data_IF_811256003923
#
_entry.id   IF_811256003923
#
_cell.length_a   1.000
_cell.length_b   1.000
_cell.length_c   1.000
_cell.angle_alpha   90.00
_cell.angle_beta   90.00
_cell.angle_gamma   90.00
#
_symmetry.space_group_name_H-M   'P 1'
#
loop_
_entity.id
_entity.type
_entity.pdbx_description
1 polymer ?
#
# COMPACT_ATOMS: atom_id res chain seq x y z
N UNK A 1 -24.60 46.85 20.16
CA UNK A 1 -23.58 46.57 18.97
C UNK A 1 -23.24 45.12 18.31
N UNK A 2 -23.51 45.21 16.87
CA UNK A 2 -23.74 43.69 16.01
C UNK A 2 -22.21 42.98 16.08
N UNK A 3 -22.78 41.92 15.66
CA UNK A 3 -22.02 40.36 15.05
C UNK A 3 -20.85 40.96 14.10
N UNK A 4 -19.56 40.14 14.16
CA UNK A 4 -19.18 39.60 12.76
C UNK A 4 -18.49 38.31 13.44
N UNK A 5 -19.61 37.44 13.02
CA UNK A 5 -18.89 35.97 12.46
C UNK A 5 -18.23 35.86 11.43
N UNK A 6 -16.78 35.46 11.91
CA UNK A 6 -15.98 34.76 10.88
C UNK A 6 -16.13 33.42 10.41
N UNK A 7 -16.84 32.48 9.19
CA UNK A 7 -17.20 31.87 8.60
C UNK A 7 -15.67 31.01 7.93
N UNK A 8 -15.64 30.21 8.34
CA UNK A 8 -14.24 29.31 7.77
C UNK A 8 -14.98 27.97 6.92
N UNK A 9 -15.03 28.65 5.54
CA UNK A 9 -15.55 28.38 4.57
C UNK A 9 -14.85 27.14 4.06
N UNK A 10 -15.15 25.66 4.57
CA UNK A 10 -14.82 24.18 4.22
C UNK A 10 -15.26 24.05 2.77
N UNK A 11 -14.41 24.44 1.68
CA UNK A 11 -14.80 24.40 0.53
C UNK A 11 -14.71 22.77 0.22
N UNK A 12 -15.91 22.24 0.59
CA UNK A 12 -15.85 20.73 -0.10
C UNK A 12 -15.77 20.36 -1.43
N UNK A 13 -14.57 20.16 -2.05
CA UNK A 13 -14.80 20.36 -3.49
C UNK A 13 -15.34 19.02 -3.76
N UNK A 14 -16.97 18.64 -3.93
CA UNK A 14 -17.51 18.00 -4.86
C UNK A 14 -16.84 18.65 -6.19
N UNK A 15 -15.79 17.59 -6.60
CA UNK A 15 -15.11 17.58 -8.24
C UNK A 15 -16.08 16.50 -8.79
N UNK A 16 -17.42 16.89 -9.81
CA UNK A 16 -17.78 16.54 -10.66
C UNK A 16 -16.69 16.31 -11.72
N UNK A 17 -15.74 14.81 -11.85
CA UNK A 17 -15.04 14.47 -12.91
C UNK A 17 -15.48 14.52 -14.09
N UNK A 18 -15.44 16.00 -14.54
CA UNK A 18 -15.23 15.88 -16.18
C UNK A 18 -13.83 14.75 -16.49
N UNK A 19 -14.55 13.49 -17.20
CA UNK A 19 -13.29 12.64 -17.22
C UNK A 19 -13.71 12.84 -18.98
N UNK A 20 -13.00 13.19 -19.83
CA UNK A 20 -12.74 12.91 -21.25
C UNK A 20 -11.24 12.48 -21.35
N UNK A 21 -11.30 11.72 -21.73
CA UNK A 21 -10.21 11.13 -22.78
C UNK A 21 -8.64 11.55 -22.32
N UNK A 22 -7.59 10.25 -21.50
CA UNK A 22 -6.51 10.16 -21.98
C UNK A 22 -5.62 9.18 -20.98
N UNK A 23 -6.48 8.20 -19.85
CA UNK A 23 -6.09 7.60 -18.83
C UNK A 23 -5.77 6.32 -19.72
N UNK A 24 -4.29 6.61 -19.20
CA UNK A 24 -3.66 5.14 -18.27
C UNK A 24 -4.59 4.95 -17.25
N UNK A 25 -5.49 4.03 -16.89
CA UNK A 25 -6.61 3.56 -15.86
C UNK A 25 -5.80 3.05 -14.90
N UNK A 26 -5.05 4.01 -13.77
CA UNK A 26 -4.24 3.32 -13.04
C UNK A 26 -5.66 2.96 -11.96
N UNK A 27 -5.47 2.12 -11.18
CA UNK A 27 -7.00 1.16 -10.47
C UNK A 27 -6.87 1.75 -8.77
N UNK A 28 -7.67 2.17 -8.43
CA UNK A 28 -8.25 3.00 -7.34
C UNK A 28 -8.36 1.88 -5.98
N UNK A 29 -7.01 1.12 -5.39
CA UNK A 29 -6.81 0.34 -4.27
C UNK A 29 -6.89 1.23 -2.71
N UNK A 30 -8.19 0.97 -2.28
CA UNK A 30 -8.26 1.17 -0.48
C UNK A 30 -7.60 0.18 0.30
N UNK A 31 -6.17 0.70 1.05
CA UNK A 31 -5.69 -0.14 1.44
C UNK A 31 -6.72 -0.39 3.15
N UNK A 32 -6.87 -2.14 3.71
CA UNK A 32 -7.39 -2.10 4.67
C UNK A 32 -6.83 -2.67 5.93
N UNK A 33 -7.04 -1.75 6.88
CA UNK A 33 -6.61 -2.00 8.06
C UNK A 33 -7.07 -3.65 8.93
N UNK A 34 -6.49 -4.15 9.67
CA UNK A 34 -6.83 -5.17 10.40
C UNK A 34 -8.04 -4.66 11.90
N UNK A 35 -9.37 -4.77 11.69
CA UNK A 35 -9.39 -3.89 12.70
C UNK A 35 -11.08 -4.36 12.83
N UNK A 36 -11.33 -3.48 13.64
CA UNK A 36 -13.02 -3.76 14.03
C UNK A 36 -13.81 -3.19 13.40
N UNK A 37 -13.31 -2.03 12.74
CA UNK A 37 -13.95 -1.31 12.24
C UNK A 37 -14.73 -1.14 10.71
N UNK A 38 -15.93 -0.81 10.35
CA UNK A 38 -16.46 -1.02 9.15
C UNK A 38 -15.73 0.75 7.97
N UNK A 39 -15.88 0.11 6.88
CA UNK A 39 -15.03 1.16 5.85
C UNK A 39 -15.96 1.57 4.72
N UNK A 40 -16.14 2.65 4.22
CA UNK A 40 -16.63 3.00 3.01
C UNK A 40 -16.08 2.59 1.58
N UNK A 41 -16.84 1.48 1.06
CA UNK A 41 -16.59 1.16 -0.02
C UNK A 41 -17.24 1.60 -1.24
N UNK A 42 -16.62 2.13 -2.40
CA UNK A 42 -17.41 2.33 -3.56
C UNK A 42 -16.85 1.84 -4.95
N UNK A 43 -18.08 1.47 -5.63
CA UNK A 43 -17.44 0.84 -6.47
C UNK A 43 -17.81 1.32 -7.81
N UNK A 44 -17.06 2.05 -9.14
CA UNK A 44 -18.02 2.66 -10.28
C UNK A 44 -17.85 1.52 -11.36
N UNK A 45 -19.24 2.02 -12.26
CA UNK A 45 -18.88 0.98 -13.15
C UNK A 45 -17.97 0.87 -14.42
N UNK A 46 -17.31 0.19 -14.69
CA UNK A 46 -16.33 0.47 -15.63
C UNK A 46 -16.48 -0.78 -17.03
N UNK A 47 -16.65 -0.41 -17.80
CA UNK A 47 -16.25 -0.79 -19.23
C UNK A 47 -15.18 -1.45 -19.79
N UNK A 48 -14.89 -2.79 -19.76
CA UNK A 48 -14.23 -3.79 -19.82
C UNK A 48 -13.27 -3.33 -21.24
N UNK A 49 -11.97 -2.99 -20.92
CA UNK A 49 -11.28 -2.76 -22.48
C UNK A 49 -11.34 -4.35 -23.02
N UNK A 50 -10.23 -4.01 -24.24
CA UNK A 50 -9.87 -5.12 -25.14
C UNK A 50 -9.01 -6.13 -24.19
N UNK A 51 -8.37 -5.40 -23.96
CA UNK A 51 -7.01 -5.67 -23.29
C UNK A 51 -6.98 -6.26 -21.59
N UNK A 52 -8.42 -5.94 -21.24
CA UNK A 52 -8.74 -6.00 -19.70
C UNK A 52 -9.55 -7.83 -20.10
N UNK A 53 -10.25 -7.42 -21.13
CA UNK A 53 -11.20 -8.85 -21.85
C UNK A 53 -10.57 -10.40 -21.91
N UNK A 54 -9.22 -10.14 -21.94
CA UNK A 54 -7.67 -11.01 -21.54
C UNK A 54 -7.58 -11.93 -20.06
N UNK A 55 -7.92 -10.84 -19.79
CA UNK A 55 -7.52 -10.59 -18.03
C UNK A 55 -8.89 -10.42 -17.07
N UNK A 56 -9.59 -11.21 -17.00
CA UNK A 56 -10.83 -12.02 -15.38
C UNK A 56 -11.14 -10.70 -15.45
N UNK A 57 -11.18 -9.40 -15.69
CA UNK A 57 -12.63 -8.34 -15.85
C UNK A 57 -13.34 -8.25 -16.63
N UNK A 58 -14.85 -8.40 -16.40
CA UNK A 58 -15.95 -7.81 -17.38
C UNK A 58 -16.78 -6.88 -17.48
N UNK A 59 -17.56 -6.48 -17.87
CA UNK A 59 -18.45 -5.69 -17.73
C UNK A 59 -19.13 -5.50 -16.24
N UNK A 60 -18.69 -4.34 -15.41
CA UNK A 60 -19.38 -4.24 -14.24
C UNK A 60 -18.69 -2.92 -12.91
N UNK A 61 -19.32 -3.31 -12.20
CA UNK A 61 -18.61 -2.33 -10.78
C UNK A 61 -17.21 -3.41 -10.21
N UNK A 62 -16.28 -2.12 -9.95
CA UNK A 62 -15.28 -3.15 -9.22
C UNK A 62 -14.56 -2.38 -8.09
N UNK A 63 -14.15 -2.95 -6.79
CA UNK A 63 -13.49 -2.20 -5.50
C UNK A 63 -12.78 -3.19 -5.75
N UNK A 64 -11.31 -2.77 -5.42
CA UNK A 64 -10.36 -2.95 -5.17
C UNK A 64 -10.04 -2.77 -3.84
N UNK A 65 -9.49 -3.62 -3.00
CA UNK A 65 -8.88 -3.68 -1.32
C UNK A 65 -7.32 -4.41 -1.44
N UNK A 66 -6.76 -3.69 -0.69
CA UNK A 66 -5.46 -4.15 -0.42
C UNK A 66 -5.38 -4.48 1.50
N UNK A 67 -4.88 -5.80 1.58
CA UNK A 67 -4.35 -6.13 2.96
C UNK A 67 -2.76 -6.10 3.24
N UNK A 68 -2.23 -5.95 3.85
CA UNK A 68 -0.98 -6.77 4.51
C UNK A 68 -1.76 -8.12 4.71
N UNK A 69 -1.14 -9.33 4.35
CA UNK A 69 -1.19 -10.44 4.61
C UNK A 69 -0.50 -10.85 5.93
N UNK A 70 -0.36 -11.58 6.75
CA UNK A 70 0.45 -11.93 7.83
C UNK A 70 0.68 -13.79 7.53
N UNK A 71 1.49 -14.00 7.31
CA UNK A 71 1.72 -15.60 6.72
C UNK A 71 1.71 -16.46 8.43
N UNK A 72 0.62 -17.17 8.16
CA UNK A 72 0.04 -17.93 9.37
C UNK A 72 -1.57 -17.60 9.57
N UNK A 73 -1.70 -16.40 9.34
CA UNK A 73 -2.63 -15.53 10.49
C UNK A 73 -3.92 -16.17 9.45
N UNK A 74 -5.06 -15.73 10.28
CA UNK A 74 -6.66 -16.42 10.31
C UNK A 74 -7.37 -14.70 9.99
N UNK A 75 -7.80 -15.05 9.18
CA UNK A 75 -8.56 -13.75 8.68
C UNK A 75 -10.25 -13.91 8.68
N UNK A 76 -10.81 -12.83 8.59
CA UNK A 76 -12.04 -12.45 8.61
C UNK A 76 -12.54 -11.60 7.55
N UNK A 77 -13.08 -11.45 6.79
CA UNK A 77 -13.32 -10.69 5.63
C UNK A 77 -14.89 -10.34 5.73
N UNK A 78 -15.71 -9.45 5.69
CA UNK A 78 -16.68 -9.21 5.93
C UNK A 78 -17.34 -8.19 4.80
N UNK A 79 -18.23 -8.48 4.22
CA UNK A 79 -19.11 -7.17 3.13
C UNK A 79 -20.58 -7.15 3.88
N UNK A 80 -20.84 -6.04 3.36
CA UNK A 80 -22.25 -5.38 3.62
C UNK A 80 -22.13 -4.08 2.52
N UNK A 81 -23.70 -5.05 2.34
CA UNK A 81 -24.55 -3.49 1.22
C UNK A 81 -25.89 -3.62 1.17
N UNK A 82 -26.51 -3.13 0.67
CA UNK A 82 -27.97 -2.49 0.22
C UNK A 82 -28.36 -3.78 -0.94
N UNK A 83 -29.42 -4.79 -0.66
CA UNK A 83 -30.09 -4.83 -1.93
C UNK A 83 -31.18 -3.96 -2.45
N UNK A 84 -30.76 -2.98 -3.23
CA UNK A 84 -31.85 -1.93 -3.74
C UNK A 84 -31.18 -1.67 -5.35
N UNK A 85 -30.76 -2.71 -5.95
CA UNK A 85 -30.27 -2.61 -6.81
C UNK A 85 -30.13 -4.08 -7.41
N UNK A 86 -30.41 -4.63 -8.72
CA UNK A 86 -31.08 -6.16 -9.93
C UNK A 86 -29.49 -6.53 -9.45
N UNK A 87 -28.73 -6.72 -8.89
CA UNK A 87 -27.03 -6.93 -9.15
C UNK A 87 -26.67 -7.85 -8.07
N UNK A 88 -26.08 -8.88 -9.19
CA UNK A 88 -24.95 -9.74 -8.77
C UNK A 88 -23.64 -9.68 -8.24
N UNK A 89 -23.26 -9.85 -7.09
CA UNK A 89 -22.12 -9.29 -6.31
C UNK A 89 -21.26 -10.86 -6.08
N UNK A 90 -19.98 -10.82 -6.62
CA UNK A 90 -18.88 -12.02 -6.16
C UNK A 90 -17.84 -10.93 -5.75
N UNK A 91 -17.31 -12.08 -4.68
CA UNK A 91 -16.10 -11.85 -4.29
C UNK A 91 -14.78 -12.64 -4.53
N UNK A 92 -13.40 -12.08 -4.75
CA UNK A 92 -12.41 -13.19 -4.79
C UNK A 92 -11.09 -12.28 -4.56
N UNK A 93 -10.34 -13.38 -3.33
CA UNK A 93 -9.21 -13.11 -3.50
C UNK A 93 -7.97 -12.80 -4.66
N UNK A 94 -6.62 -12.45 -4.52
CA UNK A 94 -5.87 -12.53 -5.07
C UNK A 94 -4.32 -12.81 -4.98
N UNK A 95 -3.75 -13.83 -4.79
CA UNK A 95 -2.35 -13.82 -4.19
C UNK A 95 -0.93 -12.79 -4.70
N UNK A 96 -1.42 -11.89 -5.80
CA UNK A 96 -0.67 -11.05 -6.42
C UNK A 96 -1.79 -9.77 -6.89
N UNK A 97 -1.17 -8.87 -7.60
CA UNK A 97 -2.18 -7.39 -8.12
C UNK A 97 -3.39 -8.36 -9.24
N UNK A 98 -4.14 -8.12 -8.88
CA UNK A 98 -5.31 -9.22 -10.24
C UNK A 98 -5.18 -9.29 -11.58
N UNK A 99 -4.21 -8.28 -11.99
CA UNK A 99 -3.83 -8.06 -13.59
C UNK A 99 -2.20 -8.42 -13.91
N UNK A 100 -2.16 -8.98 -13.02
CA UNK A 100 -0.41 -9.43 -12.94
C UNK A 100 -0.50 -10.41 -13.91
N UNK A 101 0.46 -10.91 -14.35
CA UNK A 101 0.51 -12.07 -15.34
C UNK A 101 0.62 -13.26 -14.24
N UNK A 102 0.26 -14.33 -14.49
CA UNK A 102 0.01 -15.50 -13.28
C UNK A 102 -0.46 -15.18 -11.99
N UNK A 103 -1.21 -14.20 -11.57
CA UNK A 103 -2.32 -13.74 -10.04
C UNK A 103 -3.14 -14.94 -10.58
N UNK A 104 -3.12 -15.80 -9.11
CA UNK A 104 -4.35 -16.52 -8.78
C UNK A 104 -5.44 -16.09 -8.21
N UNK A 105 -6.65 -16.32 -9.25
CA UNK A 105 -7.81 -16.07 -8.27
C UNK A 105 -8.36 -17.07 -7.18
N UNK A 106 -8.63 -16.70 -6.16
CA UNK A 106 -9.54 -17.61 -5.72
C UNK A 106 -11.45 -16.93 -5.35
N UNK A 107 -12.40 -17.40 -5.66
CA UNK A 107 -13.73 -17.00 -5.90
C UNK A 107 -14.03 -17.48 -4.53
N UNK A 108 -14.19 -16.03 -3.74
CA UNK A 108 -15.01 -16.69 -2.69
C UNK A 108 -16.79 -17.14 -2.57
N UNK A 109 -17.20 -18.21 -2.13
CA UNK A 109 -18.22 -19.12 -2.28
C UNK A 109 -19.56 -17.81 -2.25
N UNK A 110 -20.74 -17.78 -2.88
CA UNK A 110 -21.63 -16.92 -2.36
C UNK A 110 -22.66 -17.83 -1.36
N UNK A 111 -23.04 -17.78 -0.51
CA UNK A 111 -23.95 -18.45 0.14
C UNK A 111 -25.25 -18.24 0.24
N UNK A 112 -26.60 -18.56 0.95
CA UNK A 112 -28.04 -18.51 0.55
C UNK A 112 -27.89 -16.71 1.63
N UNK A 113 -28.60 -15.91 0.01
CA UNK A 113 -28.92 -14.91 0.74
C UNK A 113 -29.77 -14.34 1.76
N UNK A 114 -29.00 -13.65 2.59
CA UNK A 114 -29.94 -13.55 4.01
C UNK A 114 -30.20 -12.43 4.22
N UNK A 115 -31.52 -11.74 3.98
CA UNK A 115 -32.16 -10.06 3.77
C UNK A 115 -32.26 -9.70 5.17
N UNK A 116 -31.95 -8.68 5.80
CA UNK A 116 -32.50 -7.83 7.27
C UNK A 116 -33.42 -6.93 6.48
N UNK A 117 -34.18 -6.54 7.82
CA UNK A 117 -35.01 -5.78 7.92
C UNK A 117 -35.10 -4.79 7.35
N UNK A 118 -33.82 -4.05 7.44
CA UNK A 118 -33.17 -3.15 6.22
C UNK A 118 -32.77 -3.35 4.62
N UNK A 119 -33.34 -4.13 4.40
CA UNK A 119 -32.88 -4.53 3.34
C UNK A 119 -31.24 -4.97 3.01
N UNK A 120 -30.57 -4.84 3.62
CA UNK A 120 -29.35 -5.37 3.45
C UNK A 120 -28.95 -6.49 3.50
N UNK A 121 -27.66 -7.12 2.74
CA UNK A 121 -26.56 -8.17 2.85
C UNK A 121 -25.42 -8.50 3.65
N UNK A 122 -25.35 -9.02 4.33
CA UNK A 122 -23.89 -9.13 4.99
C UNK A 122 -23.77 -10.48 4.70
N UNK A 123 -22.31 -10.46 4.43
CA UNK A 123 -21.82 -11.65 4.19
C UNK A 123 -20.36 -11.76 5.01
N UNK A 124 -19.92 -12.91 5.13
CA UNK A 124 -18.85 -12.82 5.76
C UNK A 124 -17.97 -14.47 5.76
N UNK A 125 -16.53 -13.80 5.19
CA UNK A 125 -15.94 -15.23 4.55
C UNK A 125 -14.47 -15.31 5.76
N UNK A 126 -14.32 -16.80 6.45
CA UNK A 126 -12.88 -17.18 7.28
C UNK A 126 -11.97 -17.76 6.36
N UNK A 127 -11.21 -17.30 6.07
CA UNK A 127 -9.85 -17.90 5.41
C UNK A 127 -8.46 -17.72 6.44
N UNK A 128 -7.86 -18.31 5.76
CA UNK A 128 -6.14 -18.29 6.56
C UNK A 128 -5.06 -18.25 5.21
N UNK A 129 -3.89 -17.43 5.81
CA UNK A 129 -2.57 -17.38 5.02
C UNK A 129 -1.94 -18.25 5.19
N UNK A 130 -1.04 -19.09 4.46
CA UNK A 130 -0.11 -20.94 4.41
C UNK A 130 0.89 -19.88 5.75
N UNK A 131 1.30 -20.21 6.40
CA UNK A 131 2.68 -19.81 6.64
C UNK A 131 3.76 -19.69 6.01
N UNK A 132 3.69 -21.16 4.68
CA UNK A 132 4.85 -20.89 4.02
C UNK A 132 5.20 -19.02 2.94
N UNK A 133 3.85 -18.63 2.94
CA UNK A 133 3.24 -17.64 1.99
C UNK A 133 4.84 -16.65 2.51
N UNK A 134 5.29 -16.14 1.33
CA UNK A 134 5.95 -14.53 1.94
C UNK A 134 5.30 -13.32 2.28
N UNK A 135 5.51 -12.60 3.28
CA UNK A 135 4.62 -11.38 3.47
C UNK A 135 4.38 -10.55 1.63
N UNK A 136 3.10 -10.22 2.10
CA UNK A 136 2.66 -9.02 0.64
C UNK A 136 1.72 -8.68 1.04
N UNK A 137 1.10 -7.84 -0.34
CA UNK A 137 -0.38 -7.83 -0.09
C UNK A 137 -1.27 -8.88 -0.54
N UNK A 138 -2.60 -9.38 0.35
CA UNK A 138 -3.52 -9.82 -0.62
C UNK A 138 -4.70 -9.02 -1.08
N UNK A 139 -5.01 -9.65 -2.62
CA UNK A 139 -5.43 -8.23 -2.96
C UNK A 139 -7.30 -9.19 -2.95
N UNK A 140 -8.30 -7.76 -2.45
CA UNK A 140 -9.84 -8.32 -2.48
C UNK A 140 -10.72 -7.32 -3.24
N UNK A 141 -10.75 -8.29 -4.14
CA UNK A 141 -11.67 -7.88 -5.50
C UNK A 141 -13.06 -7.84 -5.06
N UNK A 142 -13.94 -6.88 -4.65
CA UNK A 142 -15.40 -7.22 -4.85
C UNK A 142 -16.21 -6.51 -6.09
N UNK A 143 -17.04 -7.69 -6.67
CA UNK A 143 -17.33 -7.67 -8.34
C UNK A 143 -18.89 -7.38 -8.08
N UNK A 144 -19.53 -6.57 -9.01
CA UNK A 144 -20.56 -6.50 -9.07
C UNK A 144 -21.56 -6.05 -10.41
N UNK A 145 -22.28 -6.82 -10.92
CA UNK A 145 -22.92 -7.06 -12.12
C UNK A 145 -23.96 -6.30 -12.33
N UNK A 146 -24.43 -5.99 -13.24
CA UNK A 146 -26.26 -5.39 -12.92
C UNK A 146 -27.08 -6.42 -13.91
N UNK A 147 -28.10 -6.45 -13.56
CA UNK A 147 -28.75 -7.60 -13.98
C UNK A 147 -30.45 -7.02 -14.90
N UNK A 148 -29.74 -6.68 -16.13
CA UNK A 148 -31.10 -5.73 -16.77
C UNK A 148 -30.90 -4.51 -17.50
N UNK A 149 -31.75 -4.02 -17.45
CA UNK A 149 -31.66 -2.39 -17.55
C UNK A 149 -31.78 -1.20 -16.61
N UNK A 150 -30.70 -1.55 -15.27
CA UNK A 150 -30.78 -1.47 -14.19
C UNK A 150 -29.62 0.00 -14.68
N UNK A 151 -29.95 1.23 -13.78
CA UNK A 151 -29.82 2.53 -13.79
C UNK A 151 -28.22 2.05 -13.63
N UNK A 152 -27.04 3.02 -13.96
CA UNK A 152 -25.61 3.44 -14.02
C UNK A 152 -25.09 3.93 -12.32
N UNK A 153 -26.09 3.94 -11.24
CA UNK A 153 -25.45 4.62 -10.12
C UNK A 153 -24.23 3.76 -9.27
N UNK A 154 -23.17 3.94 -8.45
CA UNK A 154 -22.11 3.79 -7.92
C UNK A 154 -22.57 2.54 -7.53
N UNK A 155 -21.63 1.58 -6.94
CA UNK A 155 -22.54 0.42 -5.88
C UNK A 155 -21.44 0.70 -4.70
N UNK A 156 -22.34 1.26 -3.97
CA UNK A 156 -21.95 1.65 -2.49
C UNK A 156 -22.00 0.60 -1.74
N UNK A 157 -21.10 0.08 -0.63
CA UNK A 157 -21.04 -1.14 -0.07
C UNK A 157 -20.03 -0.74 1.32
N UNK A 158 -19.88 -1.62 2.27
CA UNK A 158 -19.02 -1.35 3.62
C UNK A 158 -18.70 -2.85 3.46
N UNK A 159 -16.88 -2.33 3.92
CA UNK A 159 -16.37 -3.93 4.05
C UNK A 159 -15.40 -3.72 5.10
N UNK A 160 -14.60 -4.85 5.73
CA UNK A 160 -14.03 -5.08 7.39
C UNK A 160 -13.25 -6.53 6.81
N UNK A 161 -12.04 -6.39 7.32
CA UNK A 161 -11.12 -7.22 7.73
C UNK A 161 -10.80 -7.43 9.12
N UNK A 162 -10.62 -8.22 9.72
CA UNK A 162 -9.87 -8.82 10.85
C UNK A 162 -8.95 -10.01 11.47
N UNK A 163 -7.87 -9.28 11.86
CA UNK A 163 -7.06 -10.77 12.30
C UNK A 163 -6.81 -10.37 13.79
N UNK A 164 -7.07 -11.24 14.74
CA UNK A 164 -7.64 -13.06 14.06
C UNK A 164 -8.97 -12.80 14.14
N UNK A 165 -9.24 -14.16 12.83
CA UNK A 165 -10.63 -14.21 12.91
C UNK A 165 -11.20 -14.45 13.99
N UNK A 166 -12.51 -13.88 14.63
CA UNK A 166 -13.31 -14.34 15.34
C UNK A 166 -13.82 -15.39 15.37
N UNK A 167 -14.23 -16.41 16.41
CA UNK A 167 -15.18 -17.34 16.03
C UNK A 167 -16.39 -17.14 15.15
N UNK A 168 -17.57 -18.11 14.70
CA UNK A 168 -18.75 -17.35 14.31
C UNK A 168 -19.34 -17.92 15.35
N UNK A 169 -19.73 -16.42 16.02
CA UNK A 169 -21.33 -17.11 16.88
C UNK A 169 -22.45 -16.89 16.01
N UNK A 170 -22.98 -18.33 16.61
CA UNK A 170 -24.12 -18.89 16.03
C UNK A 170 -25.50 -17.94 16.96
N UNK A 171 -25.45 -16.76 16.45
CA UNK A 171 -26.68 -15.93 16.23
C UNK A 171 -27.20 -15.91 15.14
N UNK A 172 -28.40 -16.91 15.38
CA UNK A 172 -29.40 -17.08 14.75
C UNK A 172 -30.13 -15.74 14.79
N UNK A 173 -30.98 -15.24 13.72
CA UNK A 173 -31.87 -14.33 13.28
C UNK A 173 -31.06 -12.98 12.89
N UNK A 174 -29.50 -12.37 13.31
CA UNK A 174 -29.44 -11.40 12.72
C UNK A 174 -28.84 -11.21 11.25
N UNK A 175 -29.37 -11.84 10.17
CA UNK A 175 -29.03 -11.95 8.81
C UNK A 175 -27.69 -12.06 8.23
N UNK A 176 -27.14 -12.60 8.61
CA UNK A 176 -25.58 -12.95 8.33
C UNK A 176 -25.23 -14.11 7.96
N UNK A 177 -24.47 -14.15 6.61
CA UNK A 177 -24.21 -15.29 6.19
C UNK A 177 -22.79 -15.56 6.00
N UNK A 178 -22.36 -16.48 6.89
CA UNK A 178 -21.49 -16.78 7.50
C UNK A 178 -20.62 -18.15 6.38
N UNK A 179 -19.83 -17.74 6.09
CA UNK A 179 -19.08 -18.81 4.33
C UNK A 179 -17.48 -18.93 4.64
N UNK A 180 -16.51 -20.17 4.35
CA UNK A 180 -15.75 -20.77 4.56
C UNK A 180 -14.75 -20.27 2.87
N UNK A 181 -14.24 -19.69 3.37
CA UNK A 181 -12.78 -19.19 2.05
C UNK A 181 -11.71 -20.47 2.04
N UNK A 182 -10.41 -19.84 1.25
CA UNK A 182 -9.40 -20.80 1.30
C UNK A 182 -9.07 -20.89 2.35
N UNK A 183 -8.20 -21.79 2.72
CA UNK A 183 -7.41 -22.60 4.03
C UNK A 183 -5.87 -22.60 3.62
N UNK A 184 -4.79 -22.11 3.92
CA UNK A 184 -3.68 -22.40 3.96
C UNK A 184 -3.15 -21.47 2.38
N UNK A 185 -3.57 -19.92 2.18
CA UNK A 185 -3.27 -19.86 0.91
C UNK A 185 -1.73 -18.97 1.09
N UNK A 186 -1.86 -19.96 0.14
CA UNK A 186 -0.47 -19.03 -0.44
C UNK A 186 0.04 -18.04 -1.51
N UNK A 187 0.21 -16.92 -1.02
CA UNK A 187 1.03 -15.57 -1.51
C UNK A 187 1.83 -15.83 -2.30
N UNK A 188 1.80 -14.90 -3.60
CA UNK A 188 2.72 -15.10 -4.06
C UNK A 188 4.23 -14.07 -3.52
N UNK A 189 5.76 -14.96 -3.85
CA UNK A 189 6.47 -13.79 -3.70
C UNK A 189 6.64 -13.03 -4.78
N UNK A 190 6.60 -11.50 -4.43
CA UNK A 190 6.38 -10.49 -5.28
C UNK A 190 7.47 -10.39 -6.66
N UNK A 191 6.44 -11.02 -7.72
CA UNK A 191 7.12 -11.82 -8.47
C UNK A 191 7.81 -10.53 -9.47
N UNK A 192 8.70 -10.31 -9.49
CA UNK A 192 10.03 -9.76 -10.13
C UNK A 192 9.18 -9.24 -11.65
N UNK A 193 9.12 -7.39 -11.78
CA UNK A 193 9.45 -7.48 -13.08
C UNK A 193 8.44 -5.98 -13.55
N UNK A 194 7.18 -6.70 -13.39
CA UNK A 194 6.01 -4.89 -13.43
C UNK A 194 5.60 -4.17 -12.62
N UNK A 195 5.56 -3.15 -12.92
CA UNK A 195 5.41 -1.62 -11.87
C UNK A 195 4.09 -1.76 -11.90
N UNK A 196 3.23 -2.59 -11.23
CA UNK A 196 2.08 -2.45 -10.72
C UNK A 196 1.41 -1.31 -10.57
N UNK A 197 1.07 -0.22 -11.36
CA UNK A 197 0.62 0.65 -11.15
C UNK A 197 -0.55 0.97 -10.52
N UNK A 198 -0.81 0.58 -9.30
CA UNK A 198 -2.23 0.95 -8.55
C UNK A 198 -2.48 1.96 -7.67
N UNK A 199 -2.98 3.23 -7.44
CA UNK A 199 -3.04 4.26 -6.37
C UNK A 199 -3.53 4.07 -5.34
N UNK A 200 -2.77 3.70 -3.86
CA UNK A 200 -3.53 3.40 -2.78
C UNK A 200 -3.83 4.65 -2.00
N UNK A 201 -4.99 4.18 -1.41
CA UNK A 201 -6.02 5.43 -1.31
C UNK A 201 -6.44 4.87 0.33
N UNK A 202 -6.29 5.99 1.24
CA UNK A 202 -6.65 5.23 2.80
C UNK A 202 -8.23 5.04 2.44
N UNK A 203 -8.87 4.06 3.60
CA UNK A 203 -9.91 3.74 3.59
C UNK A 203 -10.55 5.45 4.29
N UNK A 204 -11.91 5.21 4.31
CA UNK A 204 -12.88 6.02 5.21
C UNK A 204 -13.72 5.28 6.13
N UNK A 205 -13.70 5.84 7.07
CA UNK A 205 -14.31 5.02 8.60
C UNK A 205 -16.11 5.37 8.17
N UNK A 206 -17.36 3.92 8.45
CA UNK A 206 -18.44 4.47 7.89
C UNK A 206 -18.97 5.83 8.43
N UNK A 207 -18.68 6.68 9.55
CA UNK A 207 -18.57 8.09 9.60
C UNK A 207 -18.09 9.07 8.74
N UNK A 208 -17.49 8.43 7.62
CA UNK A 208 -17.80 9.83 7.05
C UNK A 208 -15.98 9.97 7.42
N UNK A 209 -15.29 10.04 8.44
CA UNK A 209 -14.30 10.58 8.58
C UNK A 209 -12.83 9.72 7.86
N UNK A 210 -11.54 10.21 7.27
CA UNK A 210 -10.89 9.22 6.89
C UNK A 210 -10.10 8.59 8.20
N UNK A 211 -9.76 7.38 7.88
CA UNK A 211 -8.65 6.61 8.30
C UNK A 211 -7.04 7.26 8.95
N UNK A 212 -7.12 7.59 9.97
CA UNK A 212 -5.94 8.15 10.53
C UNK A 212 -4.74 7.09 10.06
N UNK A 213 -3.46 7.15 10.02
CA UNK A 213 -2.38 5.69 9.92
C UNK A 213 -2.71 5.32 11.37
N UNK A 214 -3.01 3.95 11.77
CA UNK A 214 -2.92 3.89 13.21
C UNK A 214 -2.34 3.80 14.05
N UNK A 215 -2.45 5.02 15.05
CA UNK A 215 -1.36 5.04 16.00
C UNK A 215 -0.87 4.34 16.72
N UNK A 216 -0.87 3.06 16.80
CA UNK A 216 -0.22 1.63 16.92
C UNK A 216 0.06 0.02 16.41
N UNK A 217 1.07 0.30 15.40
CA UNK A 217 0.91 -0.27 14.28
C UNK A 217 1.76 -1.28 15.70
N UNK A 218 0.92 -2.88 15.63
CA UNK A 218 1.63 -4.40 15.96
C UNK A 218 3.05 -3.46 14.65
N UNK A 219 4.23 -3.90 15.94
CA UNK A 219 5.58 -4.13 15.30
C UNK A 219 5.63 -4.96 14.43
N UNK A 220 5.77 -4.82 12.93
CA UNK A 220 6.08 -5.51 11.59
C UNK A 220 7.29 -6.65 12.30
N UNK A 221 6.56 -7.95 12.50
CA UNK A 221 7.43 -8.94 12.74
C UNK A 221 8.27 -9.09 11.87
N UNK A 222 10.09 -8.98 12.22
CA UNK A 222 11.39 -9.19 11.21
C UNK A 222 11.61 -7.80 10.76
N UNK A 223 10.87 -6.59 11.35
CA UNK A 223 11.15 -5.23 10.34
C UNK A 223 12.69 -5.21 11.09
N UNK A 224 13.49 -4.58 10.53
CA UNK A 224 14.92 -4.13 10.58
C UNK A 224 14.50 -2.63 10.89
N UNK A 225 13.78 -2.30 10.29
CA UNK A 225 13.60 -0.41 10.43
C UNK A 225 13.08 -0.06 11.60
N UNK A 226 13.38 1.28 12.32
CA UNK A 226 12.90 1.07 13.79
C UNK A 226 12.16 2.56 13.35
N UNK A 227 11.00 3.00 13.51
CA UNK A 227 10.51 4.32 13.66
C UNK A 227 9.98 4.38 12.05
N UNK A 228 10.09 3.53 10.96
CA UNK A 228 9.49 3.69 9.93
C UNK A 228 8.40 4.73 9.33
N UNK A 229 7.57 4.76 10.25
CA UNK A 229 6.34 5.45 10.08
C UNK A 229 6.39 6.53 10.23
N UNK A 230 7.55 7.22 10.94
CA UNK A 230 7.90 8.18 11.38
C UNK A 230 7.14 9.41 12.40
N UNK A 231 6.32 8.14 13.50
CA UNK A 231 5.55 8.84 14.23
C UNK A 231 6.20 9.64 15.54
N UNK A 232 7.26 8.75 15.89
CA UNK A 232 8.04 8.98 16.78
C UNK A 232 9.21 10.35 16.46
N UNK A 233 8.80 11.09 15.21
CA UNK A 233 9.31 12.36 14.87
C UNK A 233 10.87 11.91 14.13
N UNK A 234 12.37 12.13 14.90
CA UNK A 234 13.42 11.40 14.02
C UNK A 234 13.97 10.46 14.68
N UNK A 235 13.06 9.90 15.91
CA UNK A 235 13.66 8.94 16.56
C UNK A 235 14.37 7.68 15.84
N UNK A 236 15.43 7.51 16.22
CA UNK A 236 16.46 6.05 15.23
C UNK A 236 16.63 6.80 14.31
N UNK A 237 16.51 7.90 13.69
CA UNK A 237 17.23 8.64 12.30
C UNK A 237 18.06 9.36 12.91
N UNK A 238 19.12 9.84 11.93
CA UNK A 238 20.62 10.63 11.87
C UNK A 238 20.18 11.28 10.46
N UNK A 239 20.62 12.94 10.74
CA UNK A 239 20.63 13.55 9.52
C UNK A 239 22.18 13.01 8.36
N UNK A 240 22.15 12.75 7.56
CA UNK A 240 23.09 12.31 5.88
C UNK A 240 23.89 13.67 6.37
N UNK A 241 23.67 15.04 6.36
CA UNK A 241 24.93 15.88 6.92
C UNK A 241 25.09 15.54 8.23
N UNK A 242 25.21 15.54 9.25
CA UNK A 242 25.74 15.13 10.21
C UNK A 242 25.03 15.81 11.65
N UNK A 243 24.46 16.51 11.14
CA UNK A 243 23.16 17.63 11.70
C UNK A 243 21.95 17.24 12.93
N UNK A 244 22.05 17.67 14.09
CA UNK A 244 21.14 17.48 14.31
C UNK A 244 20.04 18.22 14.88
N UNK A 245 19.52 19.37 14.57
CA UNK A 245 18.18 19.71 13.60
C UNK A 245 17.62 19.81 12.47
N UNK A 246 15.98 20.55 12.89
CA UNK A 246 15.37 20.60 11.47
C UNK A 246 16.32 20.94 10.36
N UNK A 247 17.14 20.36 9.85
CA UNK A 247 17.51 20.69 8.50
C UNK A 247 17.03 21.42 7.65
N UNK A 248 17.40 22.67 6.80
CA UNK A 248 16.90 22.58 5.70
C UNK A 248 16.77 22.11 4.54
N UNK A 249 15.82 21.12 4.84
CA UNK A 249 15.50 20.70 3.35
C UNK A 249 15.08 19.08 4.00
N UNK A 250 14.73 18.48 5.15
CA UNK A 250 13.30 17.68 5.66
C UNK A 250 12.93 18.20 7.06
N UNK A 251 11.77 17.31 7.06
CA UNK A 251 10.39 17.85 8.44
C UNK A 251 9.90 16.56 8.39
N UNK A 252 9.27 16.46 9.35
CA UNK A 252 8.18 15.71 10.36
C UNK A 252 6.78 16.15 10.02
N UNK A 253 6.10 15.79 8.78
CA UNK A 253 4.92 16.43 8.19
C UNK A 253 3.44 15.34 8.93
N UNK A 254 2.08 15.76 8.54
CA UNK A 254 1.33 14.74 9.45
C UNK A 254 1.20 13.94 8.27
N UNK A 255 1.62 13.40 7.49
CA UNK A 255 2.05 12.19 6.55
C UNK A 255 3.39 11.50 6.45
N UNK A 256 4.14 11.97 7.16
CA UNK A 256 5.50 10.78 7.08
C UNK A 256 6.42 12.57 6.99
N UNK A 257 7.55 11.83 6.69
CA UNK A 257 8.61 12.13 6.28
C UNK A 257 8.32 12.82 4.79
N UNK A 258 8.61 14.42 5.02
CA UNK A 258 8.78 15.56 4.27
C UNK A 258 10.45 15.75 3.91
N UNK A 259 10.41 15.29 2.44
CA UNK A 259 11.95 16.04 2.16
C UNK A 259 11.94 17.41 0.91
N UNK A 260 12.34 18.09 1.36
CA UNK A 260 11.80 19.37 0.17
C UNK A 260 13.33 20.09 0.21
N UNK A 261 13.67 21.27 -0.19
CA UNK A 261 15.01 21.70 -0.15
C UNK A 261 14.87 23.53 -0.69
N UNK A 262 15.61 24.41 -0.14
CA UNK A 262 15.23 25.81 -0.48
C UNK A 262 16.89 26.31 -1.08
N UNK A 263 17.45 25.17 -0.80
CA UNK A 263 18.81 25.47 -1.00
C UNK A 263 19.33 24.57 -1.86
N UNK A 264 20.31 25.17 -3.05
CA UNK A 264 20.61 24.60 -4.44
C UNK A 264 21.72 23.40 -4.49
N UNK A 265 22.39 23.57 -3.31
CA UNK A 265 23.49 22.04 -2.86
C UNK A 265 23.51 21.20 -1.65
N UNK A 266 22.74 20.95 -0.72
CA UNK A 266 22.41 20.36 0.45
C UNK A 266 21.76 19.34 -0.16
N UNK A 267 22.36 18.17 -0.19
CA UNK A 267 21.82 16.55 0.19
C UNK A 267 21.15 16.83 1.19
N UNK A 268 19.64 16.61 1.77
CA UNK A 268 18.66 16.38 2.57
C UNK A 268 18.43 15.00 2.77
N UNK A 269 18.04 14.69 3.72
CA UNK A 269 17.53 13.16 3.91
C UNK A 269 18.08 13.00 5.25
N UNK A 270 18.09 11.25 5.69
CA UNK A 270 17.97 10.60 6.82
C UNK A 270 18.44 9.26 6.72
N UNK A 271 19.37 9.11 7.83
CA UNK A 271 19.61 7.58 7.45
C UNK A 271 19.39 6.98 9.15
N UNK A 272 19.68 5.48 9.23
CA UNK A 272 19.06 4.92 9.93
C UNK A 272 20.84 3.22 9.72
N UNK A 273 21.37 3.20 10.88
CA UNK A 273 22.37 2.26 11.34
C UNK A 273 21.74 1.36 11.79
N UNK A 274 22.09 0.18 10.89
CA UNK A 274 21.30 -0.97 10.96
C UNK A 274 22.12 -2.31 11.50
N UNK A 275 22.96 -2.57 11.33
CA UNK A 275 24.25 -2.99 11.28
C UNK A 275 23.00 -4.90 11.74
N UNK A 276 22.71 -5.40 10.96
CA UNK A 276 21.80 -6.25 11.01
C UNK A 276 21.99 -7.53 10.05
N UNK A 277 22.34 -8.59 10.95
CA UNK A 277 22.65 -10.37 9.96
C UNK A 277 21.31 -10.74 9.41
N UNK A 278 21.33 -10.54 8.27
CA UNK A 278 20.42 -11.01 7.43
C UNK A 278 21.06 -12.67 6.71
N UNK A 279 21.82 -13.22 7.00
CA UNK A 279 22.45 -14.33 6.26
C UNK A 279 21.28 -15.49 6.76
N UNK A 280 21.01 -16.48 5.95
CA UNK A 280 20.00 -17.30 6.32
C UNK A 280 18.68 -16.44 6.20
N UNK A 281 18.32 -15.39 5.54
CA UNK A 281 17.17 -14.83 5.35
C UNK A 281 16.96 -15.78 4.12
N UNK A 282 15.18 -16.23 3.81
CA UNK A 282 14.70 -16.37 2.84
C UNK A 282 14.41 -14.88 1.78
N UNK A 283 14.27 -14.34 2.45
CA UNK A 283 13.94 -12.96 1.79
C UNK A 283 13.78 -11.49 2.76
N UNK A 284 14.17 -10.50 2.11
CA UNK A 284 14.59 -9.49 2.83
C UNK A 284 13.93 -8.13 1.91
N UNK A 285 12.78 -8.34 2.20
CA UNK A 285 11.54 -7.09 1.54
C UNK A 285 12.02 -5.38 2.26
N UNK A 286 12.16 -4.61 1.09
CA UNK A 286 12.12 -3.30 1.06
C UNK A 286 11.18 -2.74 0.81
N UNK A 287 9.97 -2.09 1.51
CA UNK A 287 8.71 -1.64 1.57
C UNK A 287 8.94 -0.28 1.82
N UNK A 288 8.40 0.72 1.08
CA UNK A 288 8.50 2.06 0.59
C UNK A 288 6.73 3.22 0.21
N UNK A 289 5.98 3.20 1.15
CA UNK A 289 4.91 4.84 0.88
C UNK A 289 5.30 5.99 0.52
N UNK A 290 5.45 6.22 -0.63
CA UNK A 290 5.58 7.69 -1.10
C UNK A 290 5.23 8.50 -2.40
N UNK A 291 5.13 9.78 -2.29
CA UNK A 291 4.92 10.63 -3.29
C UNK A 291 5.41 11.51 -3.87
N UNK A 292 5.57 12.54 -4.98
CA UNK A 292 6.51 13.68 -4.89
C UNK A 292 5.50 14.50 -5.61
N UNK A 293 5.17 15.77 -4.45
CA UNK A 293 4.54 16.90 -4.46
C UNK A 293 5.01 18.05 -5.88
N UNK A 294 6.52 17.96 -5.91
CA UNK A 294 6.88 18.72 -6.94
C UNK A 294 8.56 18.64 -7.72
N UNK A 295 8.26 19.11 -8.67
CA UNK A 295 9.80 18.25 -9.53
C UNK A 295 10.12 19.57 -10.48
N UNK A 296 10.55 20.70 -10.53
CA UNK A 296 10.75 21.99 -11.28
C UNK A 296 11.51 21.16 -12.50
N UNK A 297 12.83 21.07 -12.33
CA UNK A 297 13.84 20.76 -13.59
C UNK A 297 13.61 19.04 -14.05
N UNK A 298 12.85 18.87 -15.12
CA UNK A 298 12.96 17.65 -15.50
C UNK A 298 13.96 17.41 -16.64
N UNK A 299 15.44 17.86 -16.44
CA UNK A 299 16.61 17.39 -17.15
C UNK A 299 17.52 16.44 -16.41
N UNK A 300 17.06 16.33 -14.90
CA UNK A 300 18.00 15.62 -13.93
C UNK A 300 17.31 14.78 -13.54
N UNK A 301 17.06 13.34 -13.47
CA UNK A 301 15.91 12.83 -12.57
C UNK A 301 16.97 11.44 -11.69
N UNK A 302 18.23 11.60 -12.05
CA UNK A 302 19.18 10.64 -11.18
C UNK A 302 19.95 10.87 -10.41
N UNK A 303 20.31 10.56 -9.29
CA UNK A 303 21.53 10.75 -8.21
C UNK A 303 21.33 11.77 -6.90
N UNK A 304 21.59 12.63 -6.83
CA UNK A 304 21.80 13.68 -5.39
C UNK A 304 20.25 14.73 -6.03
N UNK A 305 20.20 14.68 -7.36
CA UNK A 305 19.06 15.70 -8.10
C UNK A 305 17.27 15.15 -8.11
N UNK A 306 17.59 14.04 -7.55
CA UNK A 306 16.30 13.19 -8.03
C UNK A 306 15.21 13.95 -6.53
N UNK A 307 13.90 13.80 -6.66
CA UNK A 307 12.97 14.25 -5.34
C UNK A 307 13.09 13.27 -4.24
N UNK A 308 13.36 12.24 -4.59
CA UNK A 308 13.67 11.13 -3.22
C UNK A 308 14.09 9.95 -3.91
N UNK A 309 15.23 9.15 -3.62
CA UNK A 309 15.64 8.05 -3.42
C UNK A 309 16.03 7.39 -2.30
N UNK A 310 15.88 6.24 -1.97
CA UNK A 310 16.84 5.16 -0.90
C UNK A 310 18.01 4.42 -1.27
N UNK A 311 18.39 4.23 -0.45
CA UNK A 311 19.90 3.64 -0.47
C UNK A 311 19.75 2.87 0.52
N UNK A 312 20.75 1.54 0.52
CA UNK A 312 20.81 0.65 0.87
C UNK A 312 22.07 -0.01 1.16
N UNK A 313 23.66 0.45 2.21
CA UNK A 313 24.49 0.26 2.33
C UNK A 313 24.55 -1.60 3.25
N UNK A 314 24.99 -2.26 2.16
CA UNK A 314 25.37 -3.72 2.97
C UNK A 314 26.40 -4.83 2.40
N UNK A 315 27.18 -5.49 3.00
CA UNK A 315 27.91 -6.24 2.72
C UNK A 315 27.58 -7.61 2.39
N UNK A 316 28.31 -8.18 1.23
CA UNK A 316 27.77 -9.30 0.45
C UNK A 316 28.12 -10.69 1.06
N UNK A 317 27.85 -11.92 0.63
CA UNK A 317 28.90 -13.43 1.09
C UNK A 317 30.13 -12.97 1.02
N UNK A 318 31.02 -12.30 0.40
CA UNK A 318 32.36 -12.11 0.00
C UNK A 318 33.08 -11.08 0.46
N UNK A 319 32.24 -10.82 1.73
CA UNK A 319 32.96 -9.55 2.96
C UNK A 319 33.09 -8.20 2.17
N UNK A 320 32.67 -7.95 1.03
CA UNK A 320 32.37 -6.99 -0.04
C UNK A 320 31.23 -6.00 0.45
N UNK A 321 31.55 -4.75 0.60
CA UNK A 321 30.72 -3.52 1.43
C UNK A 321 30.52 -2.64 0.36
N UNK A 322 29.19 -2.74 -0.10
CA UNK A 322 28.43 -2.24 -1.30
C UNK A 322 27.55 -1.19 -0.46
N UNK A 323 28.56 0.15 -0.26
CA UNK A 323 27.98 1.74 0.00
C UNK A 323 28.36 2.85 -0.80
N UNK A 324 27.68 3.75 -0.70
CA UNK A 324 27.88 5.05 -1.64
C UNK A 324 27.71 4.33 -2.69
N UNK A 325 28.45 4.51 -3.69
CA UNK A 325 28.31 4.56 -5.87
C UNK A 325 28.20 3.01 -5.83
N UNK A 326 28.62 2.17 -4.99
CA UNK A 326 28.07 0.38 -4.90
C UNK A 326 26.76 0.08 -4.35
N UNK A 327 26.35 1.04 -3.60
CA UNK A 327 24.97 0.82 -2.69
C UNK A 327 23.59 0.32 -3.94
N UNK A 328 22.98 -0.45 -2.98
CA UNK A 328 21.95 -0.85 -4.04
C UNK A 328 21.00 0.92 -3.88
N UNK A 329 20.81 1.27 -5.32
CA UNK A 329 19.84 2.62 -4.60
C UNK A 329 18.87 2.62 -5.66
N UNK A 330 17.24 3.24 -5.69
CA UNK A 330 16.18 3.07 -6.29
C UNK A 330 16.01 4.53 -6.08
N UNK A 331 15.41 4.82 -7.58
CA UNK A 331 15.06 6.64 -7.62
C UNK A 331 13.36 6.68 -7.95
N UNK A 332 12.86 7.94 -7.38
CA UNK A 332 11.45 8.31 -8.42
C UNK A 332 11.54 9.64 -8.92
N UNK A 333 10.93 9.18 -10.18
CA UNK A 333 10.49 10.81 -10.79
C UNK A 333 9.30 10.85 -11.14
N UNK A 334 8.89 12.31 -11.48
CA UNK A 334 7.46 12.17 -12.05
C UNK A 334 7.98 12.90 -13.90
N UNK A 335 9.41 12.54 -14.16
CA UNK A 335 9.63 12.84 -15.43
C UNK A 335 10.09 11.87 -16.28
N UNK A 336 9.39 11.71 -17.70
CA UNK A 336 9.27 10.69 -18.30
C UNK A 336 10.32 10.50 -19.14
N UNK A 337 10.81 11.40 -19.97
CA UNK A 337 11.83 11.58 -20.61
C UNK A 337 13.42 11.42 -20.00
N UNK A 338 13.89 10.75 -19.80
CA UNK A 338 15.38 10.65 -18.74
C UNK A 338 16.19 10.07 -18.96
N UNK A 339 17.44 10.30 -19.22
CA UNK A 339 18.11 10.02 -19.56
C UNK A 339 18.51 8.19 -18.66
N UNK A 340 18.99 6.80 -19.30
CA UNK A 340 18.08 5.70 -18.20
C UNK A 340 19.13 5.80 -17.41
N UNK A 341 18.73 5.54 -16.30
CA UNK A 341 19.43 5.13 -14.82
C UNK A 341 18.82 4.28 -14.09
N UNK A 342 20.29 3.27 -14.10
CA UNK A 342 19.88 2.03 -13.36
C UNK A 342 18.92 2.23 -12.17
N UNK A 343 18.01 1.10 -11.75
CA UNK A 343 16.54 1.55 -10.82
C UNK A 343 15.87 2.47 -10.46
N UNK A 344 15.38 3.14 -11.65
CA UNK A 344 14.13 4.55 -11.13
C UNK A 344 12.90 3.89 -11.49
N UNK A 345 11.75 4.72 -11.37
CA UNK A 345 10.26 4.69 -11.34
C UNK A 345 10.08 5.58 -11.31
N UNK A 346 8.96 5.96 -12.75
CA UNK A 346 8.16 7.04 -13.01
C UNK A 346 7.23 6.97 -12.01
N UNK A 347 6.70 8.10 -11.33
CA UNK A 347 5.50 8.09 -10.59
C UNK A 347 4.55 9.38 -11.02
N UNK A 348 3.32 9.19 -11.12
CA UNK A 348 2.11 9.98 -11.00
C UNK A 348 2.60 11.66 -10.03
N UNK A 349 2.52 12.66 -9.90
CA UNK A 349 2.69 14.02 -8.92
C UNK A 349 1.55 13.87 -8.21
N UNK A 350 1.67 13.65 -7.25
CA UNK A 350 0.63 14.07 -5.71
C UNK A 350 0.29 12.94 -4.90
N UNK A 351 0.36 11.24 -6.49
CA UNK A 351 -0.43 10.29 -5.84
C UNK A 351 0.66 9.62 -5.01
N UNK A 352 0.20 9.05 -3.83
CA UNK A 352 0.77 7.83 -3.07
C UNK A 352 0.52 6.36 -4.14
N UNK A 353 2.16 5.89 -3.89
CA UNK A 353 3.06 5.00 -4.65
C UNK A 353 3.51 3.82 -3.85
N UNK A 354 3.18 2.84 -3.61
CA UNK A 354 3.68 1.59 -2.79
C UNK A 354 4.70 1.19 -4.04
N UNK A 355 6.00 0.98 -3.49
CA UNK A 355 7.08 0.38 -3.84
C UNK A 355 7.71 -0.99 -2.77
N UNK A 356 7.55 -2.12 -3.45
CA UNK A 356 8.18 -3.21 -2.91
C UNK A 356 9.58 -3.89 -3.50
N UNK A 357 10.49 -4.50 -2.94
CA UNK A 357 11.69 -4.92 -3.54
C UNK A 357 12.28 -5.99 -2.71
N UNK A 358 12.56 -7.42 -2.83
CA UNK A 358 13.17 -7.91 -2.27
C UNK A 358 14.83 -7.95 -2.81
N UNK A 359 15.38 -7.90 -1.22
CA UNK A 359 17.05 -7.32 -0.95
C UNK A 359 17.67 -8.86 -2.02
N UNK A 360 17.03 -9.63 -1.01
CA UNK A 360 17.89 -11.28 -1.15
C UNK A 360 17.83 -11.40 -2.74
N UNK A 361 17.27 -10.93 -3.54
CA UNK A 361 17.62 -11.29 -5.00
C UNK A 361 18.58 -10.35 -5.71
N UNK A 362 19.32 -9.42 -4.95
CA UNK A 362 20.58 -8.57 -5.31
C UNK A 362 21.85 -9.96 -5.88
N UNK A 363 22.54 -9.28 -6.83
CA UNK A 363 23.53 -9.80 -7.14
C UNK A 363 24.58 -9.30 -6.58
N UNK A 364 25.72 -9.56 -5.86
CA UNK A 364 25.68 -10.57 -5.03
C UNK A 364 24.12 -10.45 -3.67
N UNK A 365 24.25 -10.88 -3.23
CA UNK A 365 23.17 -11.35 -2.03
C UNK A 365 23.57 -10.46 -1.12
N UNK A 366 22.68 -10.02 -0.02
CA UNK A 366 23.33 -9.32 1.37
C UNK A 366 23.63 -10.40 2.30
N UNK A 367 24.24 -9.99 2.73
CA UNK A 367 24.40 -11.05 4.34
C UNK A 367 24.49 -10.13 5.62
N UNK A 368 24.90 -8.69 5.73
CA UNK A 368 25.06 -8.09 6.62
C UNK A 368 24.10 -6.49 5.91
N UNK A 369 23.21 -6.12 6.94
CA UNK A 369 22.75 -4.62 6.34
C UNK A 369 22.96 -3.79 7.24
N UNK A 370 24.03 -2.43 6.68
CA UNK A 370 24.77 -1.74 7.90
C UNK A 370 23.83 -0.36 7.98
N UNK A 371 23.27 -0.11 7.07
CA UNK A 371 22.81 1.15 6.80
C UNK A 371 21.39 1.57 5.66
N UNK A 372 20.41 1.88 6.26
CA UNK A 372 19.16 2.32 4.92
C UNK A 372 19.13 4.04 5.29
N UNK A 373 18.74 4.54 4.33
CA UNK A 373 19.20 6.02 3.95
C UNK A 373 17.77 6.24 2.93
N UNK A 374 16.86 7.88 3.42
CA UNK A 374 16.25 8.19 2.60
C UNK A 374 16.81 9.82 2.02
N UNK A 375 17.06 10.22 1.15
CA UNK A 375 17.67 10.78 0.77
C UNK A 375 16.43 11.70 -0.68
N UNK A 376 16.76 13.47 -0.57
CA UNK A 376 15.87 13.79 -1.53
C UNK A 376 15.54 15.48 -1.90
N UNK A 377 15.09 15.85 -1.75
CA UNK A 377 14.59 17.55 -1.61
C UNK A 377 15.53 18.68 -2.87
N UNK A 378 16.42 17.90 -3.10
CA UNK A 378 17.34 18.76 -4.59
C UNK A 378 17.79 20.19 -3.85
N UNK A 379 17.65 20.92 -4.90
CA UNK A 379 17.81 22.11 -5.69
C UNK A 379 15.99 22.63 -5.29
N UNK A 380 15.88 23.68 -5.32
CA UNK A 380 14.59 24.27 -4.94
C UNK A 380 13.12 23.73 -6.14
N UNK A 381 12.14 23.31 -5.11
CA UNK A 381 11.03 23.11 -6.25
C UNK A 381 11.34 21.42 -6.56
N UNK A 382 11.85 20.62 -5.84
CA UNK A 382 11.99 19.37 -5.29
C UNK A 382 11.57 19.10 -4.16
N UNK A 383 10.27 18.89 -4.08
CA UNK A 383 9.49 18.23 -2.72
C UNK A 383 8.72 16.66 -2.91
N UNK A 384 8.89 15.69 -1.63
CA UNK A 384 8.67 14.28 -2.02
C UNK A 384 8.09 13.70 -0.03
N UNK A 385 7.49 13.14 -0.45
CA UNK A 385 6.50 12.79 1.13
C UNK A 385 6.90 11.11 0.92
N UNK A 386 7.52 10.40 1.72
CA UNK A 386 7.97 9.48 2.66
C UNK A 386 6.55 9.01 3.88
N UNK A 387 5.75 8.18 3.83
CA UNK A 387 4.63 7.73 4.37
C UNK A 387 5.22 6.58 5.41
N UNK A 388 5.95 5.69 4.64
CA UNK A 388 6.55 4.66 5.46
C UNK A 388 7.88 4.06 4.92
N UNK A 389 8.21 2.77 5.59
CA UNK A 389 9.70 2.49 5.08
C UNK A 389 9.84 1.55 6.27
N UNK A 390 9.99 0.53 5.40
CA UNK A 390 10.42 -0.86 6.35
C UNK A 390 11.26 -1.83 5.62
N UNK A 391 12.13 -2.39 6.35
CA UNK A 391 12.98 -3.45 5.78
C UNK A 391 12.91 -4.94 6.58
N UNK A 392 12.17 -5.89 6.18
CA UNK A 392 11.34 -6.83 6.79
C UNK A 392 12.24 -7.56 6.32
N UNK A 393 12.82 -8.75 7.37
CA UNK A 393 13.24 -10.14 7.08
C UNK A 393 12.53 -11.53 7.22
N UNK A 394 12.53 -12.04 6.75
CA UNK A 394 11.73 -13.55 6.97
C UNK A 394 12.70 -14.61 6.33
N UNK A 395 12.66 -16.07 7.53
CA UNK A 395 12.78 -17.23 7.54
C UNK A 395 14.12 -17.49 8.31
N UNK A 396 14.11 -17.29 9.32
CA UNK A 396 15.14 -17.65 10.45
C UNK A 396 13.97 -18.75 11.44
N UNK A 397 14.45 -19.98 11.44
CA UNK A 397 13.66 -20.99 11.99
C UNK A 397 13.80 -21.32 13.51
N UNK A 398 14.63 -19.64 14.10
CA UNK A 398 14.55 -19.75 15.58
C UNK A 398 13.92 -18.61 15.89
N UNK A 399 12.76 -18.11 15.11
CA UNK A 399 12.02 -17.45 15.64
C UNK A 399 11.10 -18.12 16.31
N UNK A 400 10.62 -19.56 16.21
CA UNK A 400 9.11 -20.53 16.91
C UNK A 400 9.75 -20.75 18.42
N UNK A 401 10.94 -20.27 19.01
CA UNK A 401 11.05 -20.41 20.46
C UNK A 401 10.96 -19.16 21.17
N UNK A 402 10.17 -18.39 21.61
CA UNK A 402 9.53 -18.20 23.51
C UNK A 402 7.81 -18.10 23.17
N UNK A 403 7.81 -18.89 24.34
CA UNK A 403 5.87 -19.47 24.21
C UNK A 403 5.68 -17.77 25.21
#
# INVERSE_FOLDING_TARGET
MKRLVITVLLTILSGQLDVSASRADHWPVARLPHGGSWYRGEALYRVATALERSSRFSNGYYAIYAAEAVPGADYSFALRYKDELNRTVRVALYDRWPLDPGAKRYDLPMGPVLKRQDKTLHYRWRFSVSPRSPRGNLFILVEAQLKGEATRSPFHHRVRLLSPAPDPKNLMGRGVTYLHGPEDLVLASGGQEHLSEYVLLLPVYEDGRPVAPPLNEVPIPGDLVRNGDFRSGFLHWKSIDGSDREVAGFSIGPNGLRLHSDQPMLRSGISQELYADVRGARSLWLDIDLRILAEADKRTACGVDTPVFVTICYEDEQEQVHCAENSFRYFWTTVADIRPCANHQLLKPGEWEHFSKDLMRLSPPPKLIRALTIAGGGPPGRDAEVREVHLVREGDEKWRARP
#
